data_IF_595065037099
#
_entry.id   IF_595065037099
#
_cell.length_a   1.000
_cell.length_b   1.000
_cell.length_c   1.000
_cell.angle_alpha   90.00
_cell.angle_beta   90.00
_cell.angle_gamma   90.00
#
_symmetry.space_group_name_H-M   'P 1'
#
loop_
_entity.id
_entity.type
_entity.pdbx_description
1 polymer ?
#
# COMPACT_ATOMS: atom_id res chain seq x y z
N UNK A 1 -8.40 23.09 21.03
CA UNK A 1 -7.65 23.65 19.53
C UNK A 1 -7.12 21.82 18.45
N UNK A 2 -5.88 22.09 19.17
CA UNK A 2 -5.29 21.12 17.84
C UNK A 2 -5.69 19.87 18.66
N UNK A 3 -6.30 19.09 19.39
CA UNK A 3 -6.81 18.09 20.08
C UNK A 3 -8.28 17.76 18.79
N UNK A 4 -9.14 18.26 18.32
CA UNK A 4 -9.69 18.29 17.15
C UNK A 4 -9.71 18.51 15.29
N UNK A 5 -8.59 19.10 15.69
CA UNK A 5 -7.50 19.20 14.18
C UNK A 5 -6.97 17.73 13.86
N UNK A 6 -6.21 17.12 14.91
CA UNK A 6 -5.52 16.52 14.90
C UNK A 6 -6.90 15.09 14.52
N UNK A 7 -7.65 14.84 15.45
CA UNK A 7 -8.69 13.76 15.30
C UNK A 7 -9.28 14.17 13.65
N UNK A 8 -9.84 14.94 13.16
CA UNK A 8 -9.88 15.20 12.07
C UNK A 8 -9.21 14.87 10.83
N UNK A 9 -7.44 15.10 11.32
CA UNK A 9 -6.52 14.40 10.36
C UNK A 9 -6.53 13.01 10.39
N UNK A 10 -6.76 12.28 11.56
CA UNK A 10 -6.43 11.38 11.78
C UNK A 10 -7.74 10.59 10.76
N UNK A 11 -8.63 10.94 10.93
CA UNK A 11 -9.98 10.33 10.20
C UNK A 11 -9.66 10.02 8.78
N UNK A 12 -9.40 10.80 8.01
CA UNK A 12 -9.05 11.34 6.51
C UNK A 12 -7.91 10.69 6.28
N UNK A 13 -6.86 10.28 7.08
CA UNK A 13 -5.93 9.31 6.80
C UNK A 13 -6.28 7.63 7.59
N UNK A 14 -7.54 7.52 7.99
CA UNK A 14 -7.85 6.39 8.07
C UNK A 14 -9.04 5.91 7.14
N UNK A 15 -9.13 7.09 6.51
CA UNK A 15 -10.29 7.18 5.35
C UNK A 15 -9.97 6.14 4.10
N UNK A 16 -8.80 7.50 3.94
CA UNK A 16 -7.66 6.96 2.79
C UNK A 16 -7.25 5.48 2.82
N UNK A 17 -6.41 5.36 3.95
CA UNK A 17 -5.87 3.84 4.09
C UNK A 17 -7.22 3.12 4.13
N UNK A 18 -8.58 2.79 4.23
CA UNK A 18 -9.47 1.96 4.33
C UNK A 18 -9.87 1.85 2.69
N UNK A 19 -9.66 3.03 2.36
CA UNK A 19 -10.31 3.09 0.41
C UNK A 19 -9.50 2.55 -0.28
N UNK A 20 -8.29 2.39 -0.35
CA UNK A 20 -7.20 1.77 -0.63
C UNK A 20 -7.24 0.30 -0.03
N UNK A 21 -7.05 0.13 0.88
CA UNK A 21 -7.19 -1.76 1.26
C UNK A 21 -8.66 -2.45 0.79
N UNK A 22 -9.91 -1.85 0.94
CA UNK A 22 -10.94 -2.17 0.61
C UNK A 22 -11.43 -2.31 -1.17
N UNK A 23 -11.12 -1.35 -1.63
CA UNK A 23 -11.30 -1.15 -3.07
C UNK A 23 -10.17 -1.44 -3.97
N UNK A 24 -8.95 -1.29 -3.74
CA UNK A 24 -7.89 -1.16 -4.52
C UNK A 24 -6.75 -1.85 -4.01
N UNK A 25 -6.65 -3.10 -3.44
CA UNK A 25 -5.30 -3.15 -1.88
C UNK A 25 -4.29 -3.35 -2.86
N UNK A 26 -3.95 -3.77 -4.05
CA UNK A 26 -2.94 -4.09 -5.35
C UNK A 26 -2.29 -2.90 -5.73
N UNK A 27 -3.04 -1.82 -5.70
CA UNK A 27 -2.67 -0.73 -6.42
C UNK A 27 -1.46 -0.02 -6.23
N UNK A 28 -0.98 0.03 -5.17
CA UNK A 28 0.66 0.15 -4.42
C UNK A 28 1.51 -1.20 -4.29
N UNK A 29 1.22 -2.00 -4.91
CA UNK A 29 2.03 -2.93 -4.67
C UNK A 29 2.76 -3.78 -6.26
N UNK A 30 3.79 -4.83 -6.27
CA UNK A 30 4.57 -5.46 -7.26
C UNK A 30 3.72 -6.87 -7.51
N UNK A 31 2.62 -7.03 -8.99
CA UNK A 31 2.38 -8.26 -9.26
C UNK A 31 3.67 -9.74 -9.20
N UNK A 32 4.64 -9.31 -9.04
CA UNK A 32 5.82 -10.08 -9.73
C UNK A 32 5.91 -10.75 -7.84
N UNK A 33 5.57 -9.91 -6.73
CA UNK A 33 5.83 -10.41 -5.26
C UNK A 33 4.81 -11.57 -5.13
N UNK A 34 3.40 -11.72 -5.83
CA UNK A 34 2.83 -13.09 -6.00
C UNK A 34 3.31 -13.98 -6.58
N UNK A 35 4.45 -14.57 -7.00
CA UNK A 35 5.41 -15.61 -6.80
C UNK A 35 6.05 -16.13 -6.29
N UNK A 36 6.28 -16.99 -5.90
CA UNK A 36 7.95 -17.33 -4.56
C UNK A 36 9.22 -16.83 -5.11
N UNK A 37 9.50 -16.65 -4.06
CA UNK A 37 11.06 -16.39 -4.25
C UNK A 37 12.00 -17.22 -4.92
N UNK A 38 12.52 -16.94 -6.43
CA UNK A 38 13.20 -17.94 -6.52
C UNK A 38 15.00 -17.86 -6.72
N UNK A 39 16.02 -17.91 -5.86
CA UNK A 39 17.32 -17.50 -6.17
C UNK A 39 18.03 -17.80 -7.34
N UNK A 40 17.36 -18.51 -8.22
CA UNK A 40 18.14 -18.44 -9.46
C UNK A 40 17.46 -17.91 -10.51
N UNK A 41 16.32 -17.08 -10.62
CA UNK A 41 15.67 -16.03 -11.59
C UNK A 41 15.69 -14.50 -10.61
N UNK A 42 15.87 -13.82 -11.90
CA UNK A 42 15.27 -12.19 -11.21
C UNK A 42 14.32 -11.82 -11.99
N UNK A 43 13.35 -11.18 -11.48
CA UNK A 43 12.30 -11.07 -12.78
C UNK A 43 12.99 -9.79 -13.83
N UNK A 44 11.97 -10.02 -15.20
CA UNK A 44 12.52 -8.88 -15.68
C UNK A 44 12.06 -7.46 -15.38
N UNK A 45 11.14 -7.00 -14.56
CA UNK A 45 11.32 -6.31 -14.56
C UNK A 45 11.02 -5.57 -13.13
N UNK A 46 12.16 -5.59 -12.32
CA UNK A 46 12.44 -5.62 -10.87
C UNK A 46 12.13 -4.31 -10.80
N UNK A 47 11.41 -3.66 -9.57
CA UNK A 47 11.89 -1.95 -8.84
C UNK A 47 11.67 -2.69 -7.64
N UNK A 48 12.09 -1.29 -7.08
CA UNK A 48 11.93 -0.98 -5.47
C UNK A 48 10.20 -0.78 -5.35
N UNK A 49 9.85 -0.50 -4.30
CA UNK A 49 8.48 -0.02 -3.61
C UNK A 49 8.21 1.29 -3.92
#
# INVERSE_FOLDING_TARGET
>A
YYTIKDLLGALLLILTLIFLVLFTPDLLGDPDNYTPANPLNTPPHIKPE
#
